data_IF_241847038843
#
_entry.id   IF_241847038843
#
_cell.length_a   1.000
_cell.length_b   1.000
_cell.length_c   1.000
_cell.angle_alpha   90.00
_cell.angle_beta   90.00
_cell.angle_gamma   90.00
#
_symmetry.space_group_name_H-M   'P 1'
#
loop_
_entity.id
_entity.type
_entity.pdbx_description
1 polymer ?
#
# COMPACT_ATOMS: atom_id res chain seq x y z
N UNK A 1 -9.79 8.28 13.07
CA UNK A 1 -8.31 8.70 12.26
C UNK A 1 -7.34 7.73 13.80
N UNK A 2 -6.71 6.86 13.66
CA UNK A 2 -6.10 6.07 14.73
C UNK A 2 -5.11 6.75 15.05
N UNK A 3 -5.05 6.31 16.73
CA UNK A 3 -3.65 7.41 17.66
C UNK A 3 -2.86 6.66 18.04
N UNK A 4 -2.97 5.28 17.24
CA UNK A 4 -1.96 4.03 17.96
C UNK A 4 -1.75 3.49 16.68
N UNK A 5 0.12 3.32 17.09
CA UNK A 5 0.72 2.28 15.81
C UNK A 5 -0.59 1.00 15.46
N UNK A 6 -1.19 0.76 14.56
CA UNK A 6 -1.99 -0.37 13.68
C UNK A 6 -1.16 -1.87 13.16
N UNK A 7 -1.20 -2.53 13.42
CA UNK A 7 -0.35 -3.63 12.97
C UNK A 7 -1.36 -4.66 12.44
N UNK A 8 -1.23 -5.07 10.98
CA UNK A 8 -1.74 -5.58 10.38
C UNK A 8 -0.69 -6.86 9.40
N UNK A 9 -0.91 -8.29 9.37
CA UNK A 9 0.08 -9.29 9.19
C UNK A 9 -0.77 -9.73 7.62
N UNK A 10 -0.89 -9.91 6.69
CA UNK A 10 -1.01 -10.75 5.37
C UNK A 10 -0.42 -11.80 4.74
N UNK A 11 -0.67 -12.60 4.48
CA UNK A 11 -0.09 -13.79 3.62
C UNK A 11 -0.52 -13.19 2.43
N UNK A 12 0.59 -13.43 1.08
CA UNK A 12 0.15 -13.27 0.32
C UNK A 12 -0.06 -14.60 -0.31
N UNK A 13 -0.40 -15.19 -1.13
CA UNK A 13 -0.73 -16.33 -2.21
C UNK A 13 -0.70 -16.19 -4.02
N UNK A 14 -0.20 -17.08 -4.71
CA UNK A 14 -0.24 -17.21 -6.09
C UNK A 14 -0.49 -18.19 -5.97
N UNK A 15 -1.51 -18.56 -7.19
CA UNK A 15 -1.80 -20.20 -7.63
C UNK A 15 -0.55 -20.45 -8.66
N UNK A 16 -0.28 -21.70 -8.33
CA UNK A 16 0.84 -22.41 -9.17
C UNK A 16 0.23 -22.90 -10.55
N UNK A 17 -1.02 -22.87 -10.98
CA UNK A 17 -1.44 -23.01 -12.59
C UNK A 17 -1.53 -21.65 -13.32
N UNK A 18 -0.82 -21.10 -14.06
CA UNK A 18 0.11 -20.57 -15.74
C UNK A 18 -1.42 -20.11 -15.83
N UNK A 19 -2.26 -21.10 -15.91
CA UNK A 19 -3.77 -20.97 -17.06
C UNK A 19 -4.69 -19.86 -15.85
N UNK A 20 -4.29 -19.41 -14.69
CA UNK A 20 -5.04 -18.75 -13.61
C UNK A 20 -4.67 -17.55 -14.08
N UNK A 21 -5.52 -16.35 -14.95
CA UNK A 21 -5.21 -14.43 -15.04
C UNK A 21 -5.02 -13.77 -13.85
N UNK A 22 -4.35 -13.57 -14.41
CA UNK A 22 -4.14 -12.07 -13.18
C UNK A 22 -5.39 -10.97 -13.53
N UNK A 23 -6.23 -10.59 -12.35
CA UNK A 23 -5.47 -10.46 -11.18
C UNK A 23 -5.99 -11.60 -10.44
N UNK A 24 -6.54 -12.59 -10.48
CA UNK A 24 -7.35 -13.67 -9.97
C UNK A 24 -6.40 -14.84 -9.26
N UNK A 25 -5.08 -14.77 -10.08
CA UNK A 25 -4.13 -15.72 -9.15
C UNK A 25 -3.61 -15.50 -7.98
N UNK A 26 -3.81 -14.36 -7.43
CA UNK A 26 -3.05 -14.13 -6.21
C UNK A 26 -4.46 -13.52 -5.91
N UNK A 27 -4.04 -13.85 -4.27
CA UNK A 27 -4.65 -13.49 -3.24
C UNK A 27 -3.93 -13.37 -1.68
N UNK A 28 -5.04 -12.29 -0.69
CA UNK A 28 -4.37 -12.24 0.46
C UNK A 28 -5.50 -13.18 1.37
N UNK A 29 -4.77 -13.53 2.57
CA UNK A 29 -5.29 -14.37 3.80
C UNK A 29 -4.56 -13.76 4.87
N UNK A 30 -5.11 -13.88 6.06
CA UNK A 30 -4.99 -13.57 7.58
C UNK A 30 -3.80 -14.65 7.57
N UNK A 31 -3.34 -14.24 8.86
CA UNK A 31 -1.71 -15.23 8.92
C UNK A 31 -1.89 -16.81 9.86
N UNK A 32 -3.36 -16.70 9.81
CA UNK A 32 -3.76 -17.83 10.47
C UNK A 32 -3.93 -19.05 9.32
N UNK A 33 -4.28 -18.28 8.09
CA UNK A 33 -4.20 -19.62 6.97
C UNK A 33 -3.31 -20.14 6.86
N UNK A 34 -3.32 -21.36 6.16
CA UNK A 34 -2.84 -22.50 5.85
C UNK A 34 -1.64 -22.11 4.53
N UNK A 35 -0.54 -22.40 4.03
CA UNK A 35 0.65 -21.98 3.77
C UNK A 35 0.10 -22.71 2.24
N UNK A 36 -0.48 -23.51 2.55
CA UNK A 36 -1.07 -24.36 0.51
C UNK A 36 -2.37 -24.64 0.72
N UNK A 37 -3.11 -23.74 -0.17
CA UNK A 37 -4.88 -24.42 -0.02
C UNK A 37 -5.04 -24.78 -1.78
N UNK A 38 -6.50 -25.04 -2.06
CA UNK A 38 -6.81 -25.05 -3.14
C UNK A 38 -7.23 -24.05 -4.02
N UNK A 39 -7.16 -23.69 -5.35
CA UNK A 39 -7.64 -22.57 -6.07
C UNK A 39 -9.15 -22.68 -5.85
N UNK A 40 -10.14 -21.42 -5.36
CA UNK A 40 -11.44 -21.48 -5.51
C UNK A 40 -11.92 -20.95 -6.57
N UNK A 41 -11.34 -20.83 -7.64
CA UNK A 41 -11.52 -20.40 -9.27
C UNK A 41 -12.72 -21.86 -9.89
N UNK A 42 -13.37 -21.54 -10.13
CA UNK A 42 -14.35 -22.58 -11.00
C UNK A 42 -13.37 -23.19 -12.03
N UNK A 43 -13.16 -24.67 -12.61
CA UNK A 43 -12.06 -24.82 -13.42
C UNK A 43 -10.82 -24.32 -13.48
N UNK A 44 -10.17 -24.21 -11.93
CA UNK A 44 -8.65 -24.16 -11.89
C UNK A 44 -8.18 -25.47 -10.87
N UNK A 45 -7.59 -26.24 -11.16
CA UNK A 45 -7.28 -27.56 -10.12
C UNK A 45 -5.98 -27.32 -9.78
N UNK A 46 -5.63 -25.64 -10.04
CA UNK A 46 -4.01 -25.48 -9.36
C UNK A 46 -4.39 -25.10 -7.12
N UNK A 47 -3.28 -25.08 -6.83
CA UNK A 47 -3.27 -24.53 -5.69
C UNK A 47 -2.72 -23.06 -5.31
N UNK A 48 -3.01 -22.41 -4.57
CA UNK A 48 -2.67 -21.20 -4.09
C UNK A 48 -1.25 -21.61 -3.26
N UNK A 49 0.04 -21.45 -3.20
CA UNK A 49 0.95 -20.99 -2.31
C UNK A 49 1.19 -19.86 -1.93
N UNK A 50 1.85 -20.23 -0.48
CA UNK A 50 2.40 -18.79 0.02
C UNK A 50 3.18 -18.12 -0.98
N UNK A 51 3.74 -17.03 -1.22
CA UNK A 51 4.47 -16.22 -1.65
C UNK A 51 5.56 -15.59 -0.70
N UNK A 52 4.83 -14.52 0.09
CA UNK A 52 5.15 -13.55 1.07
C UNK A 52 4.26 -13.47 2.46
N UNK A 53 4.93 -13.50 3.22
CA UNK A 53 4.01 -12.92 4.60
C UNK A 53 4.17 -11.29 4.91
N UNK A 54 3.43 -10.35 4.93
CA UNK A 54 4.02 -9.05 4.74
C UNK A 54 3.32 -8.69 5.96
N UNK A 55 3.62 -7.45 6.98
CA UNK A 55 3.36 -7.00 8.01
C UNK A 55 3.21 -5.10 7.26
N UNK A 56 1.70 -4.57 8.15
CA UNK A 56 1.60 -3.17 7.33
C UNK A 56 1.94 -2.79 9.00
N UNK A 57 2.16 -1.90 9.12
CA UNK A 57 2.38 -0.55 9.92
C UNK A 57 1.98 0.60 9.86
N UNK A 58 0.36 0.92 10.43
CA UNK A 58 -0.38 1.86 10.00
C UNK A 58 0.21 3.16 10.80
N UNK A 59 0.86 4.28 10.57
CA UNK A 59 1.35 5.16 11.31
C UNK A 59 0.52 6.43 10.69
N UNK A 60 0.34 7.20 11.76
CA UNK A 60 -0.64 8.04 12.33
C UNK A 60 -0.56 9.61 11.25
N UNK A 61 -0.84 10.16 10.40
CA UNK A 61 -0.61 11.05 9.48
C UNK A 61 -0.40 12.56 10.09
N UNK A 62 -0.74 12.45 11.26
CA UNK A 62 -0.86 14.13 12.31
C UNK A 62 0.10 14.41 12.16
N UNK A 63 0.71 15.45 12.22
CA UNK A 63 2.06 16.28 12.44
C UNK A 63 2.45 15.96 13.95
N UNK A 64 1.77 16.17 14.81
CA UNK A 64 2.09 15.74 16.44
C UNK A 64 2.55 14.47 17.01
N UNK A 65 2.47 13.11 15.55
CA UNK A 65 2.68 12.07 15.75
C UNK A 65 4.17 11.64 14.71
N UNK A 66 4.65 12.71 14.12
CA UNK A 66 5.63 12.31 13.55
C UNK A 66 7.00 11.22 14.15
N UNK A 67 7.00 11.96 15.24
CA UNK A 67 8.30 10.98 16.28
C UNK A 67 7.85 9.58 16.08
N UNK A 68 6.68 9.16 15.88
CA UNK A 68 5.43 7.88 15.94
C UNK A 68 6.12 7.36 15.09
N UNK A 69 6.02 8.13 13.58
CA UNK A 69 5.84 7.72 12.39
C UNK A 69 7.83 7.31 12.29
N UNK A 70 8.62 8.15 12.85
CA UNK A 70 9.98 7.79 12.85
C UNK A 70 10.18 7.09 12.70
N UNK A 71 10.08 6.50 14.35
CA UNK A 71 9.95 5.10 15.04
C UNK A 71 9.88 3.96 14.89
N UNK A 72 8.99 4.11 13.58
CA UNK A 72 7.95 3.57 13.02
C UNK A 72 8.42 3.12 11.23
N UNK A 73 8.84 3.72 10.86
CA UNK A 73 9.84 3.64 9.50
C UNK A 73 11.13 3.38 9.64
N UNK A 74 11.68 3.21 11.16
CA UNK A 74 13.08 2.63 10.84
C UNK A 74 12.54 1.20 11.05
N UNK A 75 11.82 1.23 11.07
CA UNK A 75 11.30 -0.74 11.20
C UNK A 75 11.00 -0.80 9.70
N UNK A 76 10.33 -0.13 8.78
CA UNK A 76 9.89 -0.91 7.56
C UNK A 76 10.87 -0.69 6.78
N UNK A 77 10.41 -1.74 5.22
CA UNK A 77 11.60 -2.05 4.26
C UNK A 77 10.40 -1.53 2.84
N UNK A 78 9.75 -0.72 2.93
CA UNK A 78 8.70 -0.14 1.79
C UNK A 78 7.58 0.35 2.58
N UNK A 79 7.60 1.87 1.98
CA UNK A 79 6.23 2.83 2.69
C UNK A 79 5.33 2.69 1.17
N UNK A 80 3.91 2.79 1.91
CA UNK A 80 3.08 3.14 1.13
C UNK A 80 2.20 4.91 1.09
N UNK A 81 2.46 5.64 -0.05
CA UNK A 81 1.98 7.01 0.39
C UNK A 81 0.94 6.93 -0.11
N UNK A 82 -0.34 7.29 0.58
CA UNK A 82 -1.65 7.23 0.23
C UNK A 82 -2.19 9.13 -0.03
N UNK A 83 -2.28 9.41 -1.00
CA UNK A 83 -2.68 10.79 -1.64
C UNK A 83 -4.18 10.78 -1.64
N UNK A 84 -5.38 11.44 -1.00
CA UNK A 84 -6.86 11.22 -1.03
C UNK A 84 -6.92 12.17 -2.69
N UNK A 85 -7.87 11.40 -3.05
CA UNK A 85 -7.94 12.44 -4.73
C UNK A 85 -9.04 13.48 -4.33
N UNK A 86 -9.74 13.64 -3.46
CA UNK A 86 -10.45 15.19 -3.15
C UNK A 86 -9.64 16.54 -2.66
N UNK A 87 -8.60 15.62 -2.78
CA UNK A 87 -7.40 17.01 -2.00
C UNK A 87 -6.56 17.40 -2.87
N UNK A 88 -6.35 18.40 -2.71
CA UNK A 88 -5.39 19.27 -3.49
C UNK A 88 -4.30 18.64 -3.77
N UNK A 89 -2.94 18.47 -4.57
CA UNK A 89 -2.24 17.92 -4.46
C UNK A 89 -1.05 19.09 -4.80
N UNK A 90 0.05 19.77 -4.31
CA UNK A 90 0.75 18.77 -3.40
C UNK A 90 0.33 19.35 -1.55
N UNK A 91 0.40 18.46 -0.80
CA UNK A 91 -0.18 18.93 0.39
C UNK A 91 0.90 19.64 1.57
N UNK A 92 1.03 19.92 2.15
CA UNK A 92 2.34 20.25 3.00
C UNK A 92 2.63 18.67 3.88
N UNK A 93 1.61 18.53 4.40
CA UNK A 93 1.79 16.71 5.00
C UNK A 93 2.13 15.80 3.88
N UNK A 94 1.84 15.64 2.76
CA UNK A 94 2.18 14.82 1.93
C UNK A 94 3.94 15.03 1.51
N UNK A 95 4.13 16.73 1.64
CA UNK A 95 5.99 16.94 1.71
C UNK A 95 6.78 16.18 2.68
N UNK A 96 6.28 16.40 3.90
CA UNK A 96 6.69 16.26 4.89
C UNK A 96 6.73 14.94 4.90
N UNK A 97 5.65 14.20 5.23
CA UNK A 97 6.07 12.29 4.74
C UNK A 97 7.33 11.81 3.82
N UNK A 98 7.00 12.81 2.76
CA UNK A 98 7.93 12.28 1.72
C UNK A 98 9.51 12.73 1.84
N UNK A 99 9.69 13.46 2.71
CA UNK A 99 10.98 14.33 3.31
C UNK A 99 11.66 13.36 3.93
N UNK A 100 10.82 12.90 5.35
CA UNK A 100 11.20 11.80 5.97
C UNK A 100 11.50 10.83 5.14
N UNK A 101 10.36 10.10 4.51
CA UNK A 101 10.53 8.79 3.62
C UNK A 101 11.95 9.37 2.67
N UNK A 102 12.57 10.04 2.42
CA UNK A 102 13.50 10.42 1.73
C UNK A 102 15.31 9.94 2.43
N UNK A 103 14.73 10.86 3.89
CA UNK A 103 15.98 10.98 4.81
C UNK A 103 16.45 9.30 5.36
N UNK A 104 15.23 9.05 5.38
CA UNK A 104 14.98 7.40 6.15
C UNK A 104 15.94 6.36 5.21
N UNK A 105 16.26 6.92 3.64
CA UNK A 105 16.35 6.05 2.63
C UNK A 105 15.61 4.92 2.42
N UNK A 106 14.32 5.19 2.62
CA UNK A 106 13.61 4.14 2.00
C UNK A 106 12.99 4.40 0.09
N UNK A 107 14.43 3.11 -0.77
CA UNK A 107 14.01 3.35 -1.64
C UNK A 107 12.44 2.48 -2.72
N UNK A 108 12.23 1.89 -1.80
CA UNK A 108 10.60 1.25 -2.03
C UNK A 108 9.81 1.90 -1.42
N UNK A 109 9.52 2.79 -2.39
CA UNK A 109 8.29 4.55 -1.97
C UNK A 109 6.84 3.93 -3.27
N UNK A 110 5.79 3.93 -2.49
CA UNK A 110 4.29 3.21 -3.85
C UNK A 110 3.60 4.19 -3.42
N UNK A 111 3.29 5.30 -4.53
CA UNK A 111 2.15 6.24 -4.34
C UNK A 111 0.89 5.55 -4.62
N UNK A 112 -0.11 5.47 -3.79
CA UNK A 112 -1.52 5.36 -3.88
C UNK A 112 -2.61 6.42 -4.17
N UNK A 113 -3.48 6.31 -5.37
CA UNK A 113 -4.19 7.40 -5.08
C UNK A 113 -5.39 6.83 -4.72
N UNK A 114 -6.28 7.31 -3.55
CA UNK A 114 -7.11 7.13 -2.62
C UNK A 114 -8.74 7.61 -2.77
N UNK A 115 -9.97 7.27 -2.25
CA UNK A 115 -11.13 7.91 -2.60
C UNK A 115 -11.52 8.55 -3.89
N UNK A 116 -11.06 7.89 -4.97
CA UNK A 116 -11.22 8.06 -6.41
C UNK A 116 -12.62 8.33 -6.73
N UNK A 117 -13.01 7.49 -5.69
CA UNK A 117 -14.66 7.20 -6.21
C UNK A 117 -15.35 8.58 -5.73
N UNK A 118 -14.95 9.32 -5.03
CA UNK A 118 -15.42 10.97 -5.03
C UNK A 118 -14.73 11.67 -6.05
N UNK A 119 -14.51 11.83 -6.76
CA UNK A 119 -14.13 12.88 -7.73
C UNK A 119 -14.06 12.38 -9.47
N UNK A 120 -14.43 13.28 -10.60
CA UNK A 120 -14.28 12.62 -11.80
C UNK A 120 -12.89 12.18 -12.34
N UNK A 121 -12.99 11.71 -13.34
CA UNK A 121 -12.16 10.72 -13.85
C UNK A 121 -10.97 11.89 -14.13
N UNK A 122 -11.74 13.30 -15.05
CA UNK A 122 -10.70 14.13 -15.35
C UNK A 122 -9.59 14.88 -14.06
N UNK A 123 -10.40 14.88 -12.88
CA UNK A 123 -9.63 15.76 -11.41
C UNK A 123 -8.75 14.34 -11.30
N UNK A 124 -9.29 13.39 -11.48
CA UNK A 124 -8.34 12.15 -10.82
C UNK A 124 -7.00 12.24 -11.44
N UNK A 125 -7.50 12.51 -12.90
CA UNK A 125 -6.16 12.52 -13.43
C UNK A 125 -5.40 13.37 -13.79
N UNK A 126 -5.74 15.15 -13.47
CA UNK A 126 -4.92 16.02 -13.29
C UNK A 126 -4.24 15.94 -11.75
N UNK A 127 -5.04 15.41 -10.73
CA UNK A 127 -3.98 15.12 -9.90
C UNK A 127 -3.25 14.12 -9.97
N UNK A 128 -3.30 12.75 -10.40
CA UNK A 128 -1.94 11.86 -10.85
C UNK A 128 -0.86 12.82 -11.98
N UNK A 129 -0.86 13.59 -12.66
CA UNK A 129 -0.18 14.26 -12.96
C UNK A 129 0.62 15.24 -11.91
N UNK A 130 -0.05 16.23 -11.07
CA UNK A 130 0.47 17.23 -9.83
C UNK A 130 1.19 16.04 -8.98
N UNK A 131 0.59 14.57 -8.89
CA UNK A 131 1.81 13.94 -8.07
C UNK A 131 2.83 13.15 -8.74
N UNK A 132 2.83 12.78 -9.85
CA UNK A 132 4.14 12.76 -10.87
C UNK A 132 5.09 13.78 -10.58
N UNK A 133 4.52 15.04 -10.92
CA UNK A 133 5.61 16.31 -11.31
C UNK A 133 6.32 16.64 -9.56
N UNK A 134 5.68 16.49 -8.40
CA UNK A 134 5.92 17.04 -7.71
C UNK A 134 6.81 15.34 -7.25
N UNK A 135 6.95 14.26 -7.29
CA UNK A 135 7.60 13.38 -7.03
C UNK A 135 9.01 13.61 -7.69
N UNK A 136 8.65 13.64 -8.73
CA UNK A 136 9.95 14.38 -10.03
C UNK A 136 11.13 15.26 -9.46
N UNK A 137 10.40 16.45 -8.84
CA UNK A 137 11.38 17.52 -7.92
C UNK A 137 12.07 17.53 -6.98
#
# INVERSE_FOLDING_TARGET
MTIKLGYANAKIFECDNDKCPRPKRFRSAGSSKEDVFPCDRPGCGGQFRLVRHVSFVDCPGQDILMTTMLNGAAVMDAALLLIAANETCPQPQTSEHLAVLGIMKLNSILVLQNKIDLVKEVQAKEQYQQIIDFVKG
#
